data_IF_043198658592
#
_entry.id   IF_043198658592
#
_cell.length_a   1.000
_cell.length_b   1.000
_cell.length_c   1.000
_cell.angle_alpha   90.00
_cell.angle_beta   90.00
_cell.angle_gamma   90.00
#
_symmetry.space_group_name_H-M   'P 1'
#
loop_
_entity.id
_entity.type
_entity.pdbx_description
1 polymer ?
#
# COMPACT_ATOMS: atom_id res chain seq x y z
N UNK A 1 12.05 -4.04 -45.21
CA UNK A 1 11.07 -2.71 -44.89
C UNK A 1 10.63 -2.87 -43.57
N UNK A 2 11.29 -1.76 -42.91
CA UNK A 2 11.13 -1.62 -41.09
C UNK A 2 10.07 -1.71 -40.82
N UNK A 3 9.21 -2.00 -40.09
CA UNK A 3 7.86 -1.49 -39.03
C UNK A 3 8.83 -1.77 -37.38
N UNK A 4 9.55 -0.27 -37.20
CA UNK A 4 9.76 -0.29 -35.55
C UNK A 4 8.05 0.35 -34.68
N UNK A 5 7.74 -0.14 -34.21
CA UNK A 5 6.73 0.37 -33.37
C UNK A 5 6.86 1.26 -32.06
N UNK A 6 6.83 2.54 -32.46
CA UNK A 6 7.15 3.51 -31.62
C UNK A 6 6.28 3.29 -30.42
N UNK A 7 6.57 2.23 -29.26
CA UNK A 7 5.77 2.22 -27.85
C UNK A 7 5.96 3.65 -27.41
N UNK A 8 4.98 4.72 -27.35
CA UNK A 8 4.51 5.99 -26.42
C UNK A 8 5.32 5.94 -24.95
N UNK A 9 6.08 6.53 -24.62
CA UNK A 9 6.71 5.95 -23.41
C UNK A 9 5.41 6.63 -22.94
N UNK A 10 4.33 5.58 -21.58
CA UNK A 10 3.26 6.08 -21.22
C UNK A 10 3.78 7.07 -20.13
N UNK A 11 3.22 8.29 -20.06
CA UNK A 11 3.62 9.55 -18.93
C UNK A 11 3.77 8.90 -17.77
N UNK A 12 4.31 9.24 -16.80
CA UNK A 12 4.80 8.84 -15.47
C UNK A 12 3.33 9.08 -15.00
N UNK A 13 2.34 8.02 -14.66
CA UNK A 13 1.72 8.85 -13.69
C UNK A 13 2.12 9.49 -12.51
N UNK A 14 1.35 10.64 -12.28
CA UNK A 14 1.46 11.71 -11.40
C UNK A 14 1.21 10.78 -10.41
N UNK A 15 2.23 10.22 -9.52
CA UNK A 15 2.36 9.45 -8.45
C UNK A 15 2.18 10.55 -7.44
N UNK A 16 1.08 10.59 -6.98
CA UNK A 16 1.28 11.42 -5.72
C UNK A 16 2.01 10.80 -5.13
N UNK A 17 3.23 11.81 -4.82
CA UNK A 17 4.87 11.52 -3.89
C UNK A 17 3.99 11.62 -2.17
N UNK A 18 2.56 11.47 -1.71
CA UNK A 18 2.04 11.16 -0.45
C UNK A 18 1.28 9.79 -0.38
N UNK A 19 0.98 10.09 -1.69
CA UNK A 19 -0.07 8.77 -1.73
C UNK A 19 1.48 7.46 -1.30
N UNK A 20 2.49 7.69 -2.85
CA UNK A 20 3.13 6.47 -2.52
C UNK A 20 4.21 5.96 -1.12
N UNK A 21 4.00 7.45 -0.40
CA UNK A 21 4.60 7.64 0.89
C UNK A 21 4.28 6.60 1.77
N UNK A 22 2.98 6.97 1.79
CA UNK A 22 1.44 6.19 2.53
C UNK A 22 1.76 4.57 2.26
N UNK A 23 1.81 4.05 0.92
CA UNK A 23 1.90 2.96 0.79
C UNK A 23 2.96 2.07 1.18
N UNK A 24 4.22 2.63 0.57
CA UNK A 24 5.60 2.31 1.72
C UNK A 24 5.14 2.37 3.00
N UNK A 25 5.05 2.74 3.68
CA UNK A 25 5.37 3.15 4.74
C UNK A 25 3.83 1.80 5.48
N UNK A 26 3.02 1.44 4.79
CA UNK A 26 1.69 0.46 4.91
C UNK A 26 2.50 -0.71 4.77
N UNK A 27 3.18 -1.05 3.73
CA UNK A 27 4.38 -2.01 3.42
C UNK A 27 5.30 -2.42 4.40
N UNK A 28 5.80 -1.99 5.07
CA UNK A 28 6.74 -1.35 6.07
C UNK A 28 5.80 -1.91 7.20
N UNK A 29 4.77 -1.94 7.60
CA UNK A 29 4.05 -2.14 8.81
C UNK A 29 3.31 -3.49 8.44
N UNK A 30 3.32 -4.05 7.51
CA UNK A 30 2.68 -5.12 6.97
C UNK A 30 3.30 -6.51 6.64
N UNK A 31 4.40 -6.05 5.80
CA UNK A 31 5.21 -7.14 5.63
C UNK A 31 6.03 -8.17 6.28
N UNK A 32 6.40 -7.65 7.94
CA UNK A 32 6.81 -8.71 8.67
C UNK A 32 6.30 -9.20 9.56
N UNK A 33 4.58 -8.97 8.96
CA UNK A 33 3.50 -9.74 9.57
C UNK A 33 2.61 -10.38 8.81
N UNK A 34 3.37 -10.77 7.33
CA UNK A 34 2.81 -11.32 6.44
C UNK A 34 2.58 -13.15 6.65
N UNK A 35 2.81 -13.54 7.60
CA UNK A 35 2.61 -15.07 8.30
C UNK A 35 1.35 -14.56 9.59
N UNK A 36 1.14 -13.78 9.87
CA UNK A 36 0.14 -13.25 10.84
C UNK A 36 -1.56 -13.47 9.79
N UNK A 37 -2.18 -13.97 10.72
CA UNK A 37 -3.65 -13.59 10.04
C UNK A 37 -4.34 -12.44 9.72
N UNK A 38 -5.07 -12.07 9.02
CA UNK A 38 -5.54 -10.42 8.11
C UNK A 38 -5.81 -9.98 10.05
N UNK A 39 -6.78 -10.55 10.74
CA UNK A 39 -7.44 -9.39 11.64
C UNK A 39 -6.32 -9.01 12.60
N UNK A 40 -5.16 -10.10 12.70
CA UNK A 40 -4.15 -9.26 13.62
C UNK A 40 -3.08 -8.05 12.87
N UNK A 41 -2.90 -8.11 11.72
CA UNK A 41 -2.17 -7.30 10.90
C UNK A 41 -2.93 -6.35 10.78
N UNK A 42 -4.55 -6.09 10.74
CA UNK A 42 -5.23 -4.83 10.82
C UNK A 42 -5.47 -4.41 12.06
N UNK A 43 -4.83 -4.89 12.72
CA UNK A 43 -5.44 -4.41 13.98
C UNK A 43 -3.97 -3.44 14.56
N UNK A 44 -2.52 -4.10 14.40
CA UNK A 44 -1.05 -3.70 14.06
C UNK A 44 -1.49 -2.12 13.17
N UNK A 45 -2.14 -2.17 12.07
CA UNK A 45 -1.77 -1.66 11.11
C UNK A 45 -2.62 -0.36 11.84
N UNK A 46 -3.78 -0.42 12.60
CA UNK A 46 -4.53 0.21 13.14
C UNK A 46 -4.04 1.37 14.26
N UNK A 47 -3.64 0.53 15.10
CA UNK A 47 -2.55 0.89 16.02
C UNK A 47 -1.43 1.67 15.60
N UNK A 48 -0.46 1.15 14.55
CA UNK A 48 0.42 2.56 13.99
C UNK A 48 -0.66 3.92 13.18
N UNK A 49 -1.28 3.47 12.16
CA UNK A 49 -1.86 4.75 11.74
C UNK A 49 -2.87 5.64 12.96
N UNK A 50 -3.26 4.99 13.85
CA UNK A 50 -3.44 6.08 15.08
C UNK A 50 -1.97 6.51 15.72
N UNK A 51 -0.94 6.09 16.13
CA UNK A 51 0.25 6.91 16.21
C UNK A 51 0.48 7.90 15.13
N UNK A 52 -0.30 8.15 13.86
CA UNK A 52 0.33 8.95 13.05
C UNK A 52 -0.42 9.75 13.05
N UNK A 53 -1.48 9.71 12.78
CA UNK A 53 -2.70 10.73 12.60
C UNK A 53 -3.84 10.42 13.98
N UNK A 54 -3.68 10.44 14.86
CA UNK A 54 -3.99 10.39 16.06
C UNK A 54 -5.01 11.53 16.83
N UNK A 55 -3.61 12.33 16.41
CA UNK A 55 -4.06 14.45 16.50
C UNK A 55 -5.26 14.47 15.59
N UNK A 56 -5.66 14.00 14.76
CA UNK A 56 -6.90 14.30 13.43
C UNK A 56 -8.21 13.88 14.41
N UNK A 57 -8.87 15.04 14.47
CA UNK A 57 -10.30 14.12 14.60
C UNK A 57 -10.68 13.21 13.39
N UNK A 58 -11.44 12.47 14.01
CA UNK A 58 -11.98 10.98 13.30
C UNK A 58 -10.93 9.86 12.97
N UNK A 59 -9.58 10.34 13.37
CA UNK A 59 -8.40 9.43 13.06
C UNK A 59 -8.78 7.71 13.42
N UNK A 60 -9.29 7.68 14.26
CA UNK A 60 -9.61 5.73 14.74
C UNK A 60 -10.95 5.20 13.37
N UNK A 61 -11.60 6.26 13.04
CA UNK A 61 -12.89 5.42 11.59
C UNK A 61 -11.87 5.82 10.66
N UNK A 62 -11.27 6.66 10.02
CA UNK A 62 -10.03 6.86 9.29
C UNK A 62 -9.30 5.28 9.26
N UNK A 63 -8.63 5.18 10.30
CA UNK A 63 -7.52 4.14 10.52
C UNK A 63 -8.11 2.71 9.91
N UNK A 64 -9.18 2.62 11.07
CA UNK A 64 -10.62 1.47 10.72
C UNK A 64 -10.74 1.00 9.15
N UNK A 65 -10.63 2.27 8.14
CA UNK A 65 -11.66 2.47 6.98
C UNK A 65 -10.50 1.76 5.98
N UNK A 66 -8.91 2.56 6.50
CA UNK A 66 -7.67 2.22 5.80
C UNK A 66 -7.29 0.93 5.87
N UNK A 67 -7.33 -0.19 6.82
CA UNK A 67 -7.28 -0.99 7.42
C UNK A 67 -8.01 -1.88 6.57
N UNK A 68 -9.65 -2.11 6.35
CA UNK A 68 -10.52 -2.82 5.83
C UNK A 68 -10.10 -3.01 4.35
N UNK A 69 -9.66 -1.71 3.71
CA UNK A 69 -9.76 -1.87 2.39
C UNK A 69 -8.21 -1.81 1.73
N UNK A 70 -7.20 -1.46 2.85
CA UNK A 70 -5.52 -1.85 1.97
C UNK A 70 -4.94 -2.97 2.40
N UNK A 71 -5.63 -3.32 3.57
CA UNK A 71 -4.41 -4.49 3.95
C UNK A 71 -4.31 -6.33 3.56
N UNK A 72 -6.02 -6.30 3.43
CA UNK A 72 -6.10 -7.67 2.59
C UNK A 72 -5.73 -7.81 1.50
N UNK A 73 -5.87 -6.97 0.63
CA UNK A 73 -5.36 -7.06 -1.09
C UNK A 73 -3.36 -6.91 -0.90
N UNK A 74 -2.95 -5.75 -0.08
CA UNK A 74 -1.74 -5.92 -0.08
C UNK A 74 -1.09 -7.32 0.60
N UNK A 75 -1.67 -8.16 1.59
CA UNK A 75 -1.54 -9.10 2.51
C UNK A 75 -1.68 -10.19 0.87
N UNK A 76 -2.62 -10.68 0.21
CA UNK A 76 -2.71 -11.07 -0.77
C UNK A 76 -1.72 -11.34 -2.03
N UNK A 77 -1.17 -9.81 -2.06
CA UNK A 77 0.02 -9.81 -2.87
C UNK A 77 1.36 -10.61 -2.53
N UNK A 78 1.72 -10.24 -0.90
CA UNK A 78 2.21 -10.95 -0.29
C UNK A 78 2.57 -11.96 -0.18
N UNK A 79 1.75 -12.61 0.29
CA UNK A 79 1.42 -14.42 0.00
C UNK A 79 1.55 -15.10 -1.17
N UNK A 80 1.27 -13.75 -2.31
CA UNK A 80 1.67 -14.78 -3.41
C UNK A 80 3.26 -14.12 -4.26
N UNK A 81 4.04 -13.67 -2.95
CA UNK A 81 5.58 -13.64 -3.68
C UNK A 81 5.85 -12.72 -3.97
N UNK A 82 4.75 -11.44 -4.08
CA UNK A 82 5.04 -10.05 -4.60
C UNK A 82 6.14 -9.40 -3.91
N UNK A 83 7.45 -9.13 -4.49
CA UNK A 83 8.02 -8.38 -3.32
C UNK A 83 7.46 -6.63 -3.11
N UNK A 84 7.67 -6.79 -1.33
CA UNK A 84 7.17 -5.31 -1.21
C UNK A 84 7.69 -4.38 -1.59
N UNK A 85 8.66 -3.88 -2.42
CA UNK A 85 9.15 -2.72 -2.79
C UNK A 85 8.25 -2.76 -4.44
N UNK A 86 8.19 -4.02 -4.77
CA UNK A 86 6.92 -3.64 -6.28
C UNK A 86 5.32 -3.82 -5.68
N UNK A 87 4.82 -3.77 -4.64
CA UNK A 87 3.52 -3.45 -3.87
C UNK A 87 3.22 -2.21 -4.17
N UNK A 88 4.19 -1.33 -4.09
CA UNK A 88 3.33 0.09 -4.60
C UNK A 88 3.21 0.70 -5.63
N UNK A 89 4.18 0.00 -7.20
CA UNK A 89 4.01 0.52 -7.75
C UNK A 89 2.94 -0.59 -8.55
N UNK A 90 2.58 -1.54 -8.15
CA UNK A 90 1.06 -2.42 -8.59
C UNK A 90 0.52 -1.80 -8.24
N UNK A 91 0.45 -0.88 -7.22
CA UNK A 91 -1.04 -0.54 -6.64
C UNK A 91 -1.08 1.19 -7.04
N UNK A 92 -0.20 1.36 -8.24
CA UNK A 92 -0.36 3.02 -9.15
C UNK A 92 0.13 3.47 -7.86
N UNK A 93 0.20 3.90 -6.56
CA UNK A 93 0.66 4.72 -5.62
C UNK A 93 1.95 5.29 -5.72
N UNK A 94 3.20 4.52 -6.46
CA UNK A 94 4.29 4.29 -7.17
C UNK A 94 4.03 3.95 -8.85
#
# INVERSE_FOLDING_TARGET
MSALALADPIPPSHDNYLLCKLCEATVQVVAPLADKKLPEIEEKFIEKCKQLIGFLPLSEMECKALAAREIGPLKEQLDAGVDPAEVCKRAKAC
#
